data_IF_293674678412
#
_entry.id   IF_293674678412
#
_cell.length_a   1.000
_cell.length_b   1.000
_cell.length_c   1.000
_cell.angle_alpha   90.00
_cell.angle_beta   90.00
_cell.angle_gamma   90.00
#
_symmetry.space_group_name_H-M   'P 1'
#
loop_
_entity.id
_entity.type
_entity.pdbx_description
1 polymer ?
#
# COMPACT_ATOMS: atom_id res chain seq x y z
N UNK A 1 1.06 -25.89 -2.89
CA UNK A 1 -0.10 -25.36 -3.34
C UNK A 1 0.89 -24.45 -4.30
N UNK A 2 0.20 -23.81 -5.55
CA UNK A 2 1.08 -23.06 -6.58
C UNK A 2 1.26 -21.66 -5.70
N UNK A 3 2.65 -21.42 -6.36
CA UNK A 3 3.36 -20.10 -5.55
C UNK A 3 2.72 -18.84 -5.86
N UNK A 4 1.51 -18.72 -6.76
CA UNK A 4 0.87 -17.59 -6.51
C UNK A 4 0.03 -17.52 -5.40
N UNK A 5 -0.72 -18.45 -5.59
CA UNK A 5 -1.56 -18.66 -4.07
C UNK A 5 -1.08 -18.26 -3.15
N UNK A 6 -0.07 -18.95 -2.66
CA UNK A 6 0.77 -18.83 -1.24
C UNK A 6 0.69 -17.16 -1.10
N UNK A 7 1.98 -16.32 -2.79
CA UNK A 7 1.81 -15.18 -2.36
C UNK A 7 0.23 -14.12 -2.15
N UNK A 8 -0.93 -14.92 -2.58
CA UNK A 8 -2.02 -14.56 -2.68
C UNK A 8 -2.55 -14.65 -0.87
N UNK A 9 -1.84 -15.46 -0.21
CA UNK A 9 -1.98 -15.91 1.11
C UNK A 9 -1.63 -15.11 2.00
N UNK A 10 0.42 -14.57 1.51
CA UNK A 10 0.45 -13.83 2.27
C UNK A 10 0.30 -12.19 2.20
N UNK A 11 -0.51 -12.10 1.32
CA UNK A 11 -1.24 -10.25 1.00
C UNK A 11 -2.39 -10.43 2.04
N UNK A 12 -2.92 -11.80 2.28
CA UNK A 12 -4.11 -11.60 3.24
C UNK A 12 -3.76 -11.82 4.52
N UNK A 13 -2.86 -11.93 4.94
CA UNK A 13 -1.83 -12.27 6.07
C UNK A 13 -1.52 -10.47 6.67
N UNK A 14 -1.19 -10.08 5.65
CA UNK A 14 -0.67 -9.09 5.73
C UNK A 14 -1.85 -7.85 6.04
N UNK A 15 -3.02 -7.80 4.96
CA UNK A 15 -4.46 -7.28 5.69
C UNK A 15 -4.96 -8.14 7.13
N UNK A 16 -4.58 -8.30 7.80
CA UNK A 16 -5.00 -9.08 8.65
C UNK A 16 -4.29 -9.02 9.71
N UNK A 17 -3.05 -8.06 9.69
CA UNK A 17 -1.59 -7.84 10.22
C UNK A 17 -0.97 -8.83 10.78
N UNK A 18 -1.25 -9.93 10.60
CA UNK A 18 -0.08 -10.82 10.59
C UNK A 18 1.23 -11.12 10.17
N UNK A 19 1.65 -9.85 10.07
CA UNK A 19 3.09 -9.53 8.68
C UNK A 19 4.39 -10.38 9.52
N UNK A 20 4.63 -11.13 10.35
CA UNK A 20 5.65 -12.00 10.78
C UNK A 20 5.13 -12.93 9.79
N UNK A 21 4.50 -13.81 10.09
CA UNK A 21 3.71 -15.50 9.13
C UNK A 21 4.24 -14.80 7.82
N UNK A 22 3.38 -13.81 7.28
CA UNK A 22 3.60 -13.25 5.86
C UNK A 22 5.00 -13.49 5.43
N UNK A 23 5.81 -12.31 6.31
CA UNK A 23 7.19 -12.36 5.98
C UNK A 23 7.85 -13.79 5.69
N UNK A 24 7.66 -14.60 6.89
CA UNK A 24 8.16 -16.01 6.88
C UNK A 24 7.97 -16.77 6.02
N UNK A 25 6.52 -17.02 5.64
CA UNK A 25 5.78 -17.48 4.67
C UNK A 25 6.79 -16.90 3.14
N UNK A 26 6.16 -15.30 2.85
CA UNK A 26 7.36 -14.87 1.52
C UNK A 26 8.60 -15.06 1.50
N UNK A 27 9.65 -15.37 2.27
CA UNK A 27 10.98 -16.15 2.56
C UNK A 27 11.40 -17.10 2.52
N UNK A 28 10.18 -18.33 2.42
CA UNK A 28 10.01 -19.46 2.31
C UNK A 28 9.44 -19.85 0.97
N UNK A 29 9.18 -19.04 -0.15
CA UNK A 29 8.82 -19.40 -1.55
C UNK A 29 10.30 -18.76 -2.28
N UNK A 30 11.05 -17.96 -1.69
CA UNK A 30 12.50 -17.60 -2.54
C UNK A 30 12.91 -18.89 -3.31
N UNK A 31 13.58 -20.31 -2.35
CA UNK A 31 13.96 -21.13 -3.31
C UNK A 31 13.25 -21.67 -4.80
N UNK A 32 12.18 -21.72 -3.80
CA UNK A 32 11.19 -22.13 -5.18
C UNK A 32 10.79 -21.48 -6.30
N UNK A 33 10.86 -20.46 -6.13
CA UNK A 33 11.15 -19.40 -7.27
C UNK A 33 12.14 -19.14 -7.91
N UNK A 34 13.28 -19.15 -7.27
CA UNK A 34 14.67 -19.41 -8.15
C UNK A 34 15.11 -20.52 -8.57
N UNK A 35 14.21 -21.88 -8.27
CA UNK A 35 14.74 -23.00 -9.11
C UNK A 35 13.04 -22.89 -10.25
N UNK A 36 12.48 -22.71 -10.13
CA UNK A 36 11.37 -22.17 -11.42
C UNK A 36 11.40 -21.25 -12.35
N UNK A 37 12.89 -20.18 -12.04
CA UNK A 37 13.21 -19.11 -13.03
C UNK A 37 12.34 -18.02 -13.28
N UNK A 38 11.58 -17.65 -11.95
CA UNK A 38 10.55 -16.80 -12.08
C UNK A 38 10.87 -15.38 -11.58
N UNK A 39 11.30 -14.54 -11.92
CA UNK A 39 12.00 -12.76 -11.72
C UNK A 39 10.74 -12.05 -11.20
N UNK A 40 9.27 -12.31 -11.92
CA UNK A 40 8.32 -11.86 -11.64
C UNK A 40 7.43 -11.99 -10.23
N UNK A 41 7.96 -13.53 -10.00
CA UNK A 41 7.31 -14.22 -8.75
C UNK A 41 8.38 -13.60 -7.40
N UNK A 42 9.70 -13.59 -7.78
CA UNK A 42 10.77 -12.96 -6.86
C UNK A 42 10.31 -11.38 -6.55
N UNK A 43 10.17 -10.66 -7.85
CA UNK A 43 9.72 -9.17 -7.61
C UNK A 43 8.30 -9.19 -6.66
N UNK A 44 7.28 -9.89 -6.67
CA UNK A 44 6.11 -9.80 -5.94
C UNK A 44 6.81 -10.07 -4.14
N UNK A 45 7.45 -10.74 -3.93
CA UNK A 45 8.43 -11.32 -2.88
C UNK A 45 9.03 -9.88 -2.12
N UNK A 46 9.35 -9.51 -2.82
CA UNK A 46 10.08 -7.95 -2.60
C UNK A 46 9.60 -7.22 -2.05
N UNK A 47 8.46 -6.76 -3.49
CA UNK A 47 7.21 -6.10 -3.21
C UNK A 47 6.35 -5.98 -1.91
N UNK A 48 6.26 -7.32 -1.74
CA UNK A 48 5.12 -7.34 -0.56
C UNK A 48 6.40 -7.17 1.04
N UNK A 49 7.14 -7.64 0.65
CA UNK A 49 8.47 -7.28 1.62
C UNK A 49 8.47 -5.96 2.10
N UNK A 50 8.60 -5.37 1.28
CA UNK A 50 8.77 -3.90 1.36
C UNK A 50 7.53 -3.67 1.76
N UNK A 51 6.40 -3.79 1.68
CA UNK A 51 5.40 -3.00 1.71
C UNK A 51 5.03 -3.71 3.69
N UNK A 52 5.92 -4.88 4.05
CA UNK A 52 5.56 -5.63 5.10
C UNK A 52 6.61 -4.28 6.32
N UNK A 53 8.09 -3.72 5.70
CA UNK A 53 8.93 -3.89 6.37
C UNK A 53 8.47 -1.73 6.58
N UNK A 54 7.77 -1.10 5.58
CA UNK A 54 7.09 0.10 5.61
C UNK A 54 5.82 0.48 6.82
N UNK A 55 5.13 -0.94 6.91
CA UNK A 55 4.66 -0.82 7.99
C UNK A 55 4.85 -0.77 9.57
N UNK A 56 5.75 -1.74 9.56
CA UNK A 56 6.65 -1.52 10.80
C UNK A 56 7.96 -0.48 10.61
N UNK A 57 8.26 0.47 10.12
CA UNK A 57 8.94 1.49 10.32
C UNK A 57 10.28 0.85 10.01
N UNK A 58 10.74 -0.79 9.24
CA UNK A 58 11.88 -0.91 8.93
C UNK A 58 12.77 -0.32 7.55
N UNK A 59 13.36 1.21 7.28
CA UNK A 59 13.18 2.11 6.37
C UNK A 59 14.67 0.91 6.32
N UNK A 60 15.23 0.59 6.45
CA UNK A 60 16.86 -0.04 5.60
C UNK A 60 15.84 -1.50 4.59
N UNK A 61 15.10 -1.46 5.29
CA UNK A 61 14.18 -2.72 4.47
C UNK A 61 13.93 -2.79 3.70
N UNK A 62 12.81 -1.25 3.83
CA UNK A 62 12.08 -0.70 2.56
C UNK A 62 13.31 -0.02 1.14
N UNK A 63 14.51 0.64 1.61
CA UNK A 63 15.05 1.16 0.89
C UNK A 63 15.61 -0.21 0.03
N UNK A 64 16.21 -1.74 0.75
CA UNK A 64 16.71 -2.47 -0.04
C UNK A 64 15.82 -3.27 -0.88
N UNK A 65 14.51 -3.17 -0.47
CA UNK A 65 13.31 -3.92 -1.58
C UNK A 65 13.27 -3.17 -2.09
N UNK A 66 13.16 -1.82 -2.22
CA UNK A 66 13.15 -0.74 -4.02
C UNK A 66 14.24 -0.85 -4.89
N UNK A 67 15.55 -1.02 -3.91
CA UNK A 67 16.57 -1.13 -4.66
C UNK A 67 16.62 -2.42 -5.51
N UNK A 68 16.64 -3.29 -5.08
CA UNK A 68 16.54 -4.83 -5.63
C UNK A 68 15.45 -4.56 -6.56
N UNK A 69 14.06 -4.34 -6.65
CA UNK A 69 13.30 -4.53 -7.74
C UNK A 69 13.63 -3.39 -8.56
N UNK A 70 14.10 -2.52 -8.46
CA UNK A 70 14.95 -1.55 -9.54
C UNK A 70 15.93 -1.90 -10.45
N UNK A 71 16.88 -2.59 -9.63
CA UNK A 71 18.34 -3.31 -10.21
C UNK A 71 17.62 -4.54 -10.83
N UNK A 72 16.65 -5.43 -10.87
CA UNK A 72 16.51 -6.15 -11.62
C UNK A 72 14.98 -5.74 -12.95
N UNK A 73 14.42 -4.91 -12.56
CA UNK A 73 13.77 -3.96 -13.85
C UNK A 73 14.42 -3.45 -14.83
N UNK A 74 15.70 -3.27 -14.12
CA UNK A 74 17.30 -2.00 -15.16
C UNK A 74 17.38 -3.08 -16.09
N UNK A 75 17.84 -4.79 -15.82
CA UNK A 75 18.19 -5.91 -16.45
C UNK A 75 17.40 -5.65 -17.76
N UNK A 76 15.82 -6.22 -17.43
CA UNK A 76 14.47 -6.47 -17.97
C UNK A 76 14.78 -5.04 -19.68
N UNK A 77 14.90 -3.69 -18.88
CA UNK A 77 14.75 -2.51 -19.89
C UNK A 77 16.23 -2.61 -20.56
N UNK A 78 17.25 -2.78 -20.24
CA UNK A 78 18.78 -2.87 -20.91
C UNK A 78 18.52 -4.28 -22.26
N UNK A 79 18.01 -5.45 -21.54
CA UNK A 79 17.42 -6.08 -22.69
C UNK A 79 16.70 -6.00 -24.02
N UNK A 80 15.56 -5.02 -23.17
CA UNK A 80 14.37 -4.59 -24.38
C UNK A 80 15.01 -3.40 -25.44
N UNK A 81 15.88 -2.78 -24.88
CA UNK A 81 16.52 -1.80 -25.46
C UNK A 81 17.75 -2.11 -26.57
N UNK A 82 17.88 -3.19 -26.83
CA UNK A 82 19.26 -4.13 -27.20
C UNK A 82 20.35 -3.48 -26.91
N UNK A 83 20.54 -3.33 -25.51
CA UNK A 83 21.93 -2.98 -24.69
C UNK A 83 22.56 -3.99 -24.52
N UNK A 84 22.10 -5.50 -23.96
CA UNK A 84 22.37 -6.36 -22.98
C UNK A 84 22.27 -7.51 -23.96
N UNK A 85 22.38 -8.06 -25.72
CA UNK A 85 22.39 -8.93 -25.98
C UNK A 85 22.42 -10.48 -26.01
N UNK A 86 23.73 -10.43 -25.34
CA UNK A 86 23.75 -11.94 -24.49
C UNK A 86 22.96 -12.48 -23.59
N UNK A 87 22.23 -11.19 -22.56
CA UNK A 87 21.32 -11.81 -21.88
C UNK A 87 19.83 -11.99 -22.51
N UNK A 88 19.73 -11.32 -23.76
CA UNK A 88 18.44 -11.78 -24.31
C UNK A 88 17.76 -13.25 -24.51
N UNK A 89 18.95 -13.94 -25.01
CA UNK A 89 18.83 -15.23 -25.17
C UNK A 89 18.42 -16.23 -23.72
N UNK A 90 18.34 -15.62 -22.41
CA UNK A 90 18.24 -16.40 -21.54
C UNK A 90 16.71 -16.06 -20.98
N UNK A 91 16.12 -14.81 -21.60
CA UNK A 91 14.71 -14.66 -20.76
C UNK A 91 13.69 -15.35 -21.69
N UNK A 92 12.76 -16.03 -21.17
CA UNK A 92 11.63 -17.09 -21.40
C UNK A 92 10.47 -16.31 -21.59
N UNK A 93 10.41 -15.04 -21.20
CA UNK A 93 9.08 -14.19 -20.84
C UNK A 93 8.65 -13.65 -22.13
N UNK A 94 7.73 -13.56 -23.06
CA UNK A 94 7.50 -12.75 -23.97
C UNK A 94 7.89 -11.57 -23.69
N UNK A 95 8.05 -10.57 -25.25
CA UNK A 95 8.24 -9.20 -24.81
C UNK A 95 6.65 -8.68 -23.94
N UNK A 96 5.63 -9.33 -23.83
CA UNK A 96 4.50 -8.43 -23.45
C UNK A 96 4.34 -8.83 -21.90
N UNK A 97 4.85 -10.09 -22.01
CA UNK A 97 4.79 -10.08 -20.24
C UNK A 97 5.96 -9.23 -19.81
N UNK A 98 7.23 -9.05 -20.43
CA UNK A 98 8.35 -8.54 -19.31
C UNK A 98 7.82 -6.94 -19.77
N UNK A 99 7.27 -6.11 -20.63
CA UNK A 99 6.39 -4.72 -20.45
C UNK A 99 5.45 -4.85 -19.22
N UNK A 100 4.81 -5.77 -18.74
CA UNK A 100 3.46 -5.80 -17.86
C UNK A 100 4.58 -5.77 -16.63
N UNK A 101 5.38 -6.90 -16.58
CA UNK A 101 6.14 -7.02 -15.40
C UNK A 101 7.15 -5.71 -15.08
N UNK A 102 7.70 -4.96 -15.61
CA UNK A 102 8.50 -3.78 -15.43
C UNK A 102 7.35 -2.79 -15.36
N UNK A 103 6.21 -2.68 -15.51
CA UNK A 103 4.82 -1.70 -15.62
C UNK A 103 4.50 -1.97 -14.49
N UNK A 104 4.34 -3.01 -13.61
CA UNK A 104 3.53 -3.55 -13.01
C UNK A 104 4.91 -3.06 -11.29
N UNK A 105 5.93 -3.64 -11.64
CA UNK A 105 6.97 -3.34 -10.27
C UNK A 105 7.74 -2.01 -10.32
N UNK A 106 7.51 -1.56 -11.39
CA UNK A 106 8.14 0.12 -11.10
C UNK A 106 7.24 0.44 -10.61
N UNK A 107 5.61 0.52 -10.73
CA UNK A 107 4.31 1.19 -9.76
C UNK A 107 4.72 1.13 -8.45
N UNK A 108 5.09 -0.46 -7.98
CA UNK A 108 5.32 -0.55 -6.57
C UNK A 108 6.03 -0.42 -6.08
N UNK A 109 7.91 -0.36 -6.99
CA UNK A 109 8.60 0.46 -6.13
C UNK A 109 8.43 2.02 -6.28
N UNK A 110 7.70 2.70 -6.81
CA UNK A 110 7.08 3.97 -6.54
C UNK A 110 6.37 4.18 -5.35
N UNK A 111 5.58 3.32 -4.93
CA UNK A 111 4.49 3.67 -3.75
C UNK A 111 5.72 3.20 -2.72
N UNK A 112 6.42 2.36 -2.44
CA UNK A 112 7.14 1.82 -1.63
C UNK A 112 8.14 3.32 -1.05
N UNK A 113 8.94 3.90 -2.52
CA UNK A 113 9.30 5.29 -2.58
C UNK A 113 8.46 6.53 -1.57
N UNK A 114 7.08 6.47 -2.19
CA UNK A 114 6.68 7.49 -1.53
C UNK A 114 6.30 7.24 -0.31
N UNK A 115 5.86 5.78 0.44
CA UNK A 115 5.70 5.74 1.43
C UNK A 115 6.73 5.79 2.45
N UNK A 116 7.93 5.33 2.32
CA UNK A 116 9.60 5.77 2.54
C UNK A 116 9.79 7.41 2.79
N UNK A 117 9.71 8.23 1.87
CA UNK A 117 9.32 9.46 1.87
C UNK A 117 8.62 9.98 2.98
N UNK A 118 7.32 9.92 2.63
CA UNK A 118 6.37 10.16 4.11
C UNK A 118 6.90 9.87 5.33
N UNK A 119 7.28 8.51 5.33
CA UNK A 119 7.66 7.90 7.04
C UNK A 119 8.97 8.29 7.55
N UNK A 120 9.71 9.18 6.75
CA UNK A 120 10.89 10.44 6.96
C UNK A 120 10.56 11.88 7.12
N UNK A 121 9.31 12.12 6.75
CA UNK A 121 9.01 13.42 7.29
C UNK A 121 9.15 14.20 5.71
N UNK A 122 9.87 13.14 4.68
CA UNK A 122 9.86 14.34 3.57
C UNK A 122 8.73 14.04 2.88
N UNK A 123 7.84 15.09 3.08
CA UNK A 123 6.46 15.30 2.77
C UNK A 123 6.32 16.01 1.32
N UNK A 124 7.21 16.77 1.08
CA UNK A 124 7.67 17.65 -0.57
C UNK A 124 7.95 16.17 -1.42
N UNK A 125 9.21 15.00 -1.24
CA UNK A 125 9.32 13.75 -2.51
C UNK A 125 8.10 12.95 -1.62
N UNK A 126 7.55 12.63 -1.03
CA UNK A 126 6.20 12.34 -1.12
C UNK A 126 4.72 12.32 -2.45
N UNK A 127 4.86 13.92 -1.99
CA UNK A 127 3.96 14.41 -3.13
C UNK A 127 4.16 14.29 -4.22
N UNK A 128 5.33 14.91 -4.68
CA UNK A 128 6.44 14.74 -5.85
C UNK A 128 6.11 13.52 -6.54
N UNK A 129 6.17 11.91 -5.50
CA UNK A 129 6.11 10.91 -5.88
C UNK A 129 4.88 10.76 -6.77
N UNK A 130 3.84 11.01 -5.71
CA UNK A 130 2.45 10.99 -5.89
C UNK A 130 1.55 11.39 -6.55
N UNK A 131 2.48 12.98 -7.61
CA UNK A 131 2.32 13.05 -8.85
C UNK A 131 2.95 12.34 -10.14
N UNK A 132 4.07 11.90 -9.76
CA UNK A 132 4.65 10.59 -10.43
C UNK A 132 3.55 9.78 -11.04
N UNK A 133 3.32 9.10 -9.81
CA UNK A 133 2.32 7.72 -9.58
C UNK A 133 0.68 7.69 -10.24
N UNK A 134 0.49 9.23 -10.05
CA UNK A 134 -1.23 9.37 -10.70
C UNK A 134 -0.87 10.23 -12.05
N UNK A 135 0.37 10.36 -12.91
CA UNK A 135 0.82 10.54 -13.93
C UNK A 135 -0.21 9.59 -14.96
N UNK A 136 -0.94 10.22 -15.97
CA UNK A 136 -1.55 9.62 -17.24
C UNK A 136 -0.68 8.37 -18.14
N UNK A 137 -0.93 7.23 -18.11
CA UNK A 137 -0.20 6.27 -18.84
C UNK A 137 -0.61 6.63 -20.17
N UNK A 138 0.16 6.99 -21.12
CA UNK A 138 -0.03 6.44 -22.44
C UNK A 138 -0.02 5.16 -23.25
N UNK A 139 0.59 4.62 -22.58
CA UNK A 139 0.57 2.92 -22.50
C UNK A 139 0.06 1.98 -21.49
N UNK A 140 -1.43 2.38 -21.17
CA UNK A 140 -2.38 2.05 -20.15
C UNK A 140 -2.57 0.74 -20.60
N UNK A 141 -2.22 -0.25 -19.84
CA UNK A 141 -2.33 -1.65 -19.71
C UNK A 141 -3.44 -2.37 -19.12
N UNK A 142 -4.37 -3.33 -19.61
CA UNK A 142 -6.19 -2.49 -18.81
C UNK A 142 -6.06 -3.91 -17.77
N UNK A 143 -5.47 -4.31 -17.72
CA UNK A 143 -4.98 -5.22 -16.38
C UNK A 143 -4.58 -4.94 -14.75
N UNK A 144 -3.70 -3.91 -15.16
CA UNK A 144 -3.00 -3.28 -14.51
C UNK A 144 -4.10 -2.12 -13.68
N UNK A 145 -5.10 -1.53 -13.76
CA UNK A 145 -5.85 -0.29 -13.73
C UNK A 145 -6.28 -0.45 -12.08
N UNK A 146 -6.82 -1.63 -12.06
CA UNK A 146 -7.43 -1.79 -10.20
C UNK A 146 -6.32 -1.57 -9.58
N UNK A 147 -4.90 -2.38 -10.01
CA UNK A 147 -3.97 -2.35 -9.17
C UNK A 147 -3.27 -1.21 -9.09
N UNK A 148 -3.32 -0.17 -9.79
CA UNK A 148 -2.60 1.13 -9.68
C UNK A 148 -3.95 1.78 -8.93
N UNK A 149 -4.69 1.88 -8.98
CA UNK A 149 -5.54 2.80 -8.27
C UNK A 149 -5.81 2.23 -6.77
N UNK A 150 -5.44 0.91 -6.60
CA UNK A 150 -5.38 0.26 -5.33
C UNK A 150 -3.56 1.01 -4.69
N UNK A 151 -2.82 1.13 -5.46
CA UNK A 151 -1.34 1.39 -4.86
C UNK A 151 -1.23 3.16 -4.97
N UNK A 152 -2.29 3.90 -5.43
CA UNK A 152 -2.46 5.46 -5.91
C UNK A 152 -2.68 5.57 -4.32
N UNK A 153 -4.52 5.20 -4.06
CA UNK A 153 -4.77 5.64 -3.08
C UNK A 153 -4.28 5.18 -1.72
N UNK A 154 -3.88 4.15 -2.00
CA UNK A 154 -2.44 2.85 -0.27
C UNK A 154 -1.59 4.26 0.14
N UNK A 155 -1.20 4.88 -1.06
CA UNK A 155 0.41 6.07 -1.20
C UNK A 155 -0.98 7.17 -0.39
N UNK A 156 -1.71 7.78 -0.89
CA UNK A 156 -2.83 8.93 -0.16
C UNK A 156 -2.65 8.54 0.96
N UNK A 157 -3.08 7.67 1.32
CA UNK A 157 -3.61 7.06 2.93
C UNK A 157 -2.62 7.43 3.88
N UNK A 158 -1.14 6.69 3.22
CA UNK A 158 -0.14 7.02 4.35
C UNK A 158 0.63 7.83 4.37
N UNK A 159 0.73 9.16 2.89
CA UNK A 159 1.27 10.10 3.21
C UNK A 159 -0.15 11.24 4.11
N UNK A 160 -0.89 11.09 3.79
CA UNK A 160 -2.25 11.76 5.10
C UNK A 160 -1.90 11.38 6.47
N UNK A 161 -1.74 10.20 6.59
CA UNK A 161 -0.93 9.56 8.16
C UNK A 161 -0.12 10.40 8.79
N UNK A 162 1.13 10.08 7.88
CA UNK A 162 2.63 10.38 7.48
C UNK A 162 2.36 12.06 8.62
N UNK A 163 1.65 13.12 7.59
CA UNK A 163 1.10 14.27 7.71
C UNK A 163 0.36 14.74 9.10
N UNK A 164 -0.41 13.47 9.54
CA UNK A 164 -1.28 14.01 10.74
C UNK A 164 -0.43 13.92 11.92
N UNK A 165 0.33 12.45 11.73
CA UNK A 165 1.43 12.39 12.76
C UNK A 165 2.46 13.07 13.22
N UNK A 166 2.97 13.98 12.46
CA UNK A 166 3.53 15.08 11.97
C UNK A 166 3.04 16.61 12.33
N UNK A 167 1.54 16.46 13.32
CA UNK A 167 0.71 17.90 13.39
C UNK A 167 0.87 18.65 12.04
N UNK A 168 0.42 18.04 11.11
CA UNK A 168 0.07 18.70 10.04
C UNK A 168 -0.89 18.73 9.42
N UNK A 169 -2.00 18.40 10.11
CA UNK A 169 -3.46 18.40 9.63
C UNK A 169 -4.03 18.90 8.74
N UNK A 170 -3.56 20.64 8.63
CA UNK A 170 -4.08 21.09 7.65
C UNK A 170 -3.85 20.65 5.72
N UNK A 171 -2.51 20.26 5.85
CA UNK A 171 -1.91 20.07 4.78
C UNK A 171 -2.24 18.84 4.51
N UNK A 172 -3.31 17.95 5.03
CA UNK A 172 -3.62 16.58 5.10
C UNK A 172 -4.79 16.67 4.24
N UNK A 173 -5.72 17.58 4.54
CA UNK A 173 -7.25 17.79 4.29
C UNK A 173 -7.42 17.62 2.17
N UNK A 174 -6.54 18.50 1.48
CA UNK A 174 -6.88 17.66 0.18
C UNK A 174 -6.37 16.13 0.04
N UNK A 175 -5.60 15.33 0.80
CA UNK A 175 -5.18 14.26 0.64
C UNK A 175 -6.28 12.99 0.85
N UNK A 176 -6.67 13.43 2.50
CA UNK A 176 -8.08 13.07 2.60
C UNK A 176 -9.63 13.04 2.07
N UNK A 177 -9.59 13.95 1.56
CA UNK A 177 -10.39 14.35 0.33
C UNK A 177 -10.44 13.42 -0.89
N UNK A 178 -9.54 13.37 -1.59
CA UNK A 178 -9.20 12.41 -2.24
C UNK A 178 -9.09 11.34 -1.93
N UNK A 179 -8.64 11.13 -0.72
CA UNK A 179 -8.74 9.31 -0.16
C UNK A 179 -10.16 8.91 -0.42
N UNK A 180 -10.88 10.10 0.47
CA UNK A 180 -12.38 9.77 0.76
C UNK A 180 -13.15 8.78 -0.54
N UNK A 181 -13.00 10.16 -1.43
CA UNK A 181 -13.94 10.22 -2.92
C UNK A 181 -13.13 8.79 -3.59
N UNK A 182 -12.22 8.12 -3.23
CA UNK A 182 -11.51 7.17 -4.00
C UNK A 182 -12.48 5.92 -3.10
N UNK A 183 -12.07 5.80 -1.87
CA UNK A 183 -12.60 4.70 -1.33
C UNK A 183 -14.18 4.38 -1.16
N UNK A 184 -15.13 5.65 -1.67
CA UNK A 184 -16.47 5.65 -1.91
C UNK A 184 -16.89 5.19 -3.09
N UNK A 185 -15.99 5.84 -4.27
CA UNK A 185 -16.29 5.11 -5.52
C UNK A 185 -15.68 4.29 -6.09
N UNK A 186 -15.12 3.06 -5.34
CA UNK A 186 -15.00 1.92 -5.37
C UNK A 186 -15.81 0.83 -5.84
N UNK A 187 -16.41 0.57 -7.19
CA UNK A 187 -17.32 -0.52 -7.31
C UNK A 187 -17.09 -1.99 -6.93
N UNK A 188 -15.48 -2.17 -7.05
CA UNK A 188 -15.26 -3.53 -7.58
C UNK A 188 -15.45 -4.11 -5.59
N UNK A 189 -15.71 -5.01 -5.49
CA UNK A 189 -15.77 -5.55 -4.47
C UNK A 189 -14.24 -6.76 -4.10
N UNK A 190 -13.63 -6.34 -3.53
CA UNK A 190 -12.05 -7.54 -3.26
C UNK A 190 -11.62 -7.31 -1.81
N UNK A 191 -10.75 -8.00 -1.48
CA UNK A 191 -10.38 -8.11 -0.30
C UNK A 191 -9.27 -6.73 -0.07
N UNK A 192 -8.81 -6.12 -1.49
CA UNK A 192 -7.95 -5.35 -1.59
C UNK A 192 -8.70 -4.13 -0.93
N UNK A 193 -9.90 -3.78 -2.02
CA UNK A 193 -10.33 -2.93 -1.88
C UNK A 193 -11.14 -2.54 -0.53
N UNK A 194 -11.22 -3.77 0.41
CA UNK A 194 -11.90 -3.51 1.81
C UNK A 194 -10.87 -3.22 2.50
N UNK A 195 -9.36 -3.40 2.48
CA UNK A 195 -8.38 -2.88 3.22
C UNK A 195 -8.46 -1.58 2.76
N UNK A 196 -8.31 -1.05 1.74
CA UNK A 196 -8.42 0.34 1.90
C UNK A 196 -9.69 1.06 2.45
N UNK A 197 -10.90 0.53 1.98
CA UNK A 197 -11.98 1.02 2.98
C UNK A 197 -11.48 0.84 4.73
N UNK A 198 -11.24 -0.34 5.02
CA UNK A 198 -10.93 -0.25 6.54
C UNK A 198 -9.64 1.03 6.66
N UNK A 199 -8.60 0.87 6.10
CA UNK A 199 -7.54 1.77 6.66
C UNK A 199 -7.56 2.97 6.52
N UNK A 200 -8.08 3.76 5.51
CA UNK A 200 -8.58 4.39 4.91
C UNK A 200 -9.81 5.54 5.88
N UNK A 201 -10.71 4.69 6.29
CA UNK A 201 -11.92 5.41 6.80
C UNK A 201 -11.47 4.96 8.53
N UNK A 202 -10.61 4.25 8.82
CA UNK A 202 -10.56 4.36 9.69
C UNK A 202 -9.09 5.62 10.23
N UNK A 203 -8.06 5.44 9.63
CA UNK A 203 -7.47 6.87 9.77
C UNK A 203 -7.84 7.94 9.24
N UNK A 204 -8.98 8.26 8.49
CA UNK A 204 -9.95 9.14 8.54
C UNK A 204 -10.47 9.82 9.76
N UNK A 205 -11.22 8.53 10.20
CA UNK A 205 -11.69 8.96 11.47
C UNK A 205 -11.09 9.19 12.48
N UNK A 206 -10.07 8.97 12.61
CA UNK A 206 -8.55 9.52 13.78
C UNK A 206 -8.55 11.15 13.60
N UNK A 207 -8.42 11.05 12.28
CA UNK A 207 -8.29 12.60 11.76
C UNK A 207 -9.11 13.48 12.37
N UNK A 208 -10.45 12.83 11.94
CA UNK A 208 -11.44 13.52 11.82
C UNK A 208 -11.75 13.63 14.12
N UNK A 209 -11.87 12.95 14.45
CA UNK A 209 -11.43 13.11 16.49
C UNK A 209 -10.24 13.76 16.91
N UNK A 210 -8.98 13.57 16.14
CA UNK A 210 -8.10 14.93 16.35
C UNK A 210 -8.31 16.18 15.99
N UNK A 211 -9.02 16.26 15.32
CA UNK A 211 -9.22 17.97 14.58
C UNK A 211 -10.98 17.99 15.58
N UNK A 212 -11.21 17.16 16.15
CA UNK A 212 -12.48 17.59 16.77
C UNK A 212 -13.72 18.05 15.94
N UNK A 213 -14.13 17.22 14.85
CA UNK A 213 -14.98 16.94 14.03
C UNK A 213 -15.56 15.70 13.81
N UNK A 214 -15.79 14.97 15.70
CA UNK A 214 -16.65 13.92 16.10
C UNK A 214 -17.56 13.48 15.30
N UNK A 215 -18.89 13.92 14.45
CA UNK A 215 -19.85 14.28 14.22
C UNK A 215 -19.49 13.26 12.53
N UNK A 216 -18.16 13.75 12.24
CA UNK A 216 -18.05 13.23 10.73
C UNK A 216 -17.06 11.95 11.18
N UNK A 217 -16.62 11.88 12.10
CA UNK A 217 -15.69 10.45 12.79
C UNK A 217 -16.35 9.73 12.50
N UNK A 218 -17.73 9.32 13.24
CA UNK A 218 -18.18 8.20 14.01
C UNK A 218 -19.14 7.48 12.50
N UNK A 219 -19.82 7.84 11.79
CA UNK A 219 -19.64 7.39 10.49
C UNK A 219 -18.78 6.16 9.80
N UNK A 220 -17.50 7.15 9.71
CA UNK A 220 -16.44 6.31 9.36
C UNK A 220 -16.14 5.08 10.16
N UNK A 221 -16.08 5.48 11.54
CA UNK A 221 -15.00 4.54 12.26
C UNK A 221 -16.28 3.33 12.73
N UNK A 222 -17.29 3.32 12.42
CA UNK A 222 -18.48 2.16 12.65
C UNK A 222 -18.19 1.55 11.41
N UNK A 223 -18.44 2.09 9.85
CA UNK A 223 -18.33 1.07 9.14
C UNK A 223 -17.20 0.32 8.67
N UNK A 224 -16.08 1.41 9.13
CA UNK A 224 -14.34 0.66 9.17
C UNK A 224 -14.54 -0.70 9.91
N UNK A 225 -14.91 -0.26 11.23
CA UNK A 225 -15.14 -1.46 12.12
C UNK A 225 -15.80 -3.13 11.84
N UNK A 226 -17.15 -2.27 11.65
CA UNK A 226 -17.74 -3.72 10.78
C UNK A 226 -17.30 -4.16 9.86
N UNK A 227 -16.75 -3.74 8.94
CA UNK A 227 -15.96 -4.30 8.11
C UNK A 227 -14.99 -4.64 8.50
N UNK A 228 -13.96 -4.70 8.97
CA UNK A 228 -12.71 -4.99 9.60
C UNK A 228 -12.82 -6.39 10.71
N UNK A 229 -14.35 -6.37 11.69
CA UNK A 229 -14.73 -7.70 11.98
C UNK A 229 -15.71 -8.57 11.03
N UNK A 230 -16.19 -8.33 9.98
CA UNK A 230 -16.44 -9.10 8.54
C UNK A 230 -15.10 -10.24 7.73
N UNK A 231 -14.14 -9.47 8.12
CA UNK A 231 -12.95 -9.86 7.04
C UNK A 231 -11.96 -10.59 8.69
N UNK A 232 -12.37 -10.68 9.80
CA UNK A 232 -11.28 -11.11 10.85
C UNK A 232 -10.44 -10.40 10.90
N UNK A 233 -10.29 -9.47 10.94
CA UNK A 233 -9.30 -8.13 10.85
C UNK A 233 -9.45 -7.68 12.32
N UNK A 234 -8.73 -8.47 12.84
CA UNK A 234 -8.52 -8.40 14.79
C UNK A 234 -8.25 -6.56 14.81
N UNK A 235 -6.99 -6.58 14.73
CA UNK A 235 -6.25 -5.58 14.71
C UNK A 235 -6.75 -3.73 14.03
N UNK A 236 -7.42 -4.11 13.45
CA UNK A 236 -8.15 -3.45 12.57
C UNK A 236 -9.32 -2.77 13.49
N UNK A 237 -9.96 -4.18 13.34
CA UNK A 237 -11.06 -3.48 14.61
C UNK A 237 -10.93 -3.31 15.84
N UNK A 238 -9.99 -3.49 16.89
CA UNK A 238 -9.78 -2.80 17.98
C UNK A 238 -8.87 -1.64 17.76
N UNK A 239 -8.23 -1.11 16.82
CA UNK A 239 -8.15 0.52 16.17
C UNK A 239 -8.88 1.35 16.07
N UNK A 240 -10.55 0.79 15.65
CA UNK A 240 -11.31 1.52 15.33
C UNK A 240 -12.41 1.54 16.62
N UNK A 241 -12.09 0.98 17.48
CA UNK A 241 -12.75 1.02 18.62
C UNK A 241 -11.69 1.75 19.47
N UNK A 242 -11.26 1.78 19.50
CA UNK A 242 -9.93 2.97 19.96
C UNK A 242 -10.60 4.25 20.05
N UNK A 243 -10.32 4.54 18.74
CA UNK A 243 -10.62 5.49 17.95
C UNK A 243 -12.09 6.10 18.61
N UNK A 244 -13.00 5.56 18.44
CA UNK A 244 -14.53 5.69 18.86
C UNK A 244 -14.36 6.06 20.46
N UNK A 245 -13.82 5.29 20.77
CA UNK A 245 -13.61 6.07 22.58
C UNK A 245 -12.80 7.37 22.73
N UNK A 246 -12.04 7.58 22.60
CA UNK A 246 -11.15 8.82 22.19
C UNK A 246 -12.00 10.09 21.77
N UNK A 247 -12.99 9.33 20.62
CA UNK A 247 -14.05 10.29 20.58
C UNK A 247 -15.70 11.00 21.31
N UNK A 248 -15.60 9.70 22.16
CA UNK A 248 -16.64 9.91 23.24
C UNK A 248 -15.99 10.39 24.80
N UNK A 249 -14.43 10.30 24.69
CA UNK A 249 -13.77 11.11 25.62
C UNK A 249 -13.66 12.59 25.55
N UNK A 250 -13.44 13.18 23.96
CA UNK A 250 -12.95 14.59 24.18
C UNK A 250 -14.51 14.90 23.94
N UNK A 251 -15.68 14.42 23.58
CA UNK A 251 -16.93 15.12 24.00
C UNK A 251 -17.29 15.35 25.00
N UNK A 252 -17.15 14.06 26.00
CA UNK A 252 -17.19 14.40 27.69
C UNK A 252 -16.51 15.64 28.14
N UNK A 253 -14.98 15.51 27.69
CA UNK A 253 -14.29 16.76 28.22
C UNK A 253 -14.84 18.00 27.57
N UNK A 254 -15.12 18.30 26.58
CA UNK A 254 -16.06 19.31 26.36
C UNK A 254 -17.46 19.80 27.37
N UNK A 255 -18.23 18.78 27.81
CA UNK A 255 -19.46 18.57 28.39
C UNK A 255 -18.90 19.33 30.05
N UNK A 256 -17.84 19.36 30.53
CA UNK A 256 -17.40 19.32 31.56
C UNK A 256 -16.53 20.92 31.68
N UNK A 257 -16.13 21.21 30.44
CA UNK A 257 -15.50 22.54 30.30
C UNK A 257 -16.56 23.97 29.91
N UNK A 258 -17.45 23.71 29.44
CA UNK A 258 -18.79 24.29 28.92
C UNK A 258 -19.34 24.52 30.21
#
# INVERSE_FOLDING_TARGET
MPIPDELERARRMTFAADEVAARDLLLSLVPQIEHADRDDFLLEVLAQLGEIYLLRGANDGVQESIRRIRDCLAVYLAIRAGTMPEAAGQVRMSNTEVDRMVRRYSRRAQFLEIGLAAALGDHEGANNGLRTLAAPDDDALPGLAAEHAYLLTHARIRCAIALCDDDLHVRSIPLWQTVIDAIDRAEEVSEATDYLRVTGAAAYGRFCVETGRLTEAEPWLRRAGARAQANGWELASARTQLERAAACWSAGDRWATE
#
